data_IF_812624606047
#
_entry.id   IF_812624606047
#
_cell.length_a   1.000
_cell.length_b   1.000
_cell.length_c   1.000
_cell.angle_alpha   90.00
_cell.angle_beta   90.00
_cell.angle_gamma   90.00
#
_symmetry.space_group_name_H-M   'P 1'
#
loop_
_entity.id
_entity.type
_entity.pdbx_description
1 polymer ?
#
# COMPACT_ATOMS: atom_id res chain seq x y z
N UNK A 1 -26.39 10.25 52.82
CA UNK A 1 -25.37 10.20 51.59
C UNK A 1 -24.30 8.82 52.11
N UNK A 2 -24.09 8.11 50.99
CA UNK A 2 -23.00 7.40 50.88
C UNK A 2 -23.56 6.70 49.57
N UNK A 3 -23.10 6.82 48.41
CA UNK A 3 -23.14 6.11 47.19
C UNK A 3 -21.46 5.11 46.77
N UNK A 4 -21.56 3.81 46.28
CA UNK A 4 -21.08 2.64 46.37
C UNK A 4 -19.59 2.85 45.33
N UNK A 5 -18.64 2.74 45.48
CA UNK A 5 -17.38 3.22 44.79
C UNK A 5 -17.05 1.96 43.56
N UNK A 6 -18.41 1.29 42.85
CA UNK A 6 -18.01 -0.06 42.22
C UNK A 6 -18.33 0.55 40.42
N UNK A 7 -18.36 2.02 40.32
CA UNK A 7 -18.29 2.89 39.10
C UNK A 7 -16.80 3.06 38.22
N UNK A 8 -16.05 3.08 39.03
CA UNK A 8 -14.53 3.13 39.11
C UNK A 8 -13.77 2.23 38.14
N UNK A 9 -14.33 1.16 38.39
CA UNK A 9 -13.45 -0.25 38.15
C UNK A 9 -13.74 -0.56 36.41
N UNK A 10 -15.18 -0.20 36.59
CA UNK A 10 -15.31 -0.66 34.66
C UNK A 10 -14.76 0.36 33.48
N UNK A 11 -14.06 1.16 33.76
CA UNK A 11 -13.51 2.30 33.26
C UNK A 11 -12.44 1.63 32.48
N UNK A 12 -11.38 1.10 33.02
CA UNK A 12 -9.72 0.61 32.78
C UNK A 12 -9.70 -0.38 31.87
N UNK A 13 -10.82 -1.66 32.11
CA UNK A 13 -10.92 -2.63 31.08
C UNK A 13 -11.31 -2.25 29.67
N UNK A 14 -12.05 -1.56 29.31
CA UNK A 14 -12.40 -0.81 28.28
C UNK A 14 -11.10 -0.11 27.10
N UNK A 15 -10.52 0.20 27.79
CA UNK A 15 -9.65 0.83 27.28
C UNK A 15 -8.37 0.50 26.81
N UNK A 16 -8.40 -0.88 27.04
CA UNK A 16 -7.13 -1.89 26.18
C UNK A 16 -7.74 -2.66 25.60
N UNK A 17 -9.21 -2.67 25.06
CA UNK A 17 -9.77 -3.22 23.66
C UNK A 17 -9.66 -2.35 22.92
N UNK A 18 -9.84 -0.99 22.73
CA UNK A 18 -9.24 -0.15 21.50
C UNK A 18 -7.94 0.00 21.03
N UNK A 19 -6.99 -0.56 21.68
CA UNK A 19 -5.40 -0.41 21.12
C UNK A 19 -5.81 -1.49 20.29
N UNK A 20 -6.77 -2.29 20.31
CA UNK A 20 -6.28 -3.55 18.66
C UNK A 20 -7.33 -3.52 17.42
N UNK A 21 -8.40 -2.77 17.90
CA UNK A 21 -9.62 -2.64 16.86
C UNK A 21 -8.58 -1.52 15.73
N UNK A 22 -7.43 -0.87 15.91
CA UNK A 22 -6.66 0.00 14.65
C UNK A 22 -5.91 -1.03 13.59
N UNK A 23 -6.32 -2.55 13.74
CA UNK A 23 -5.90 -3.40 12.37
C UNK A 23 -7.31 -4.05 12.26
N UNK A 24 -8.49 -3.23 12.38
CA UNK A 24 -9.52 -3.87 11.67
C UNK A 24 -10.15 -2.93 10.23
N UNK A 25 -10.32 -3.33 9.22
CA UNK A 25 -11.00 -2.39 8.41
C UNK A 25 -12.31 -1.68 9.09
N UNK A 26 -12.25 -0.50 8.41
CA UNK A 26 -13.53 0.28 9.08
C UNK A 26 -15.54 0.22 8.05
N UNK A 27 -15.97 -0.01 9.09
CA UNK A 27 -17.07 -0.62 8.43
C UNK A 27 -18.03 0.50 7.77
N UNK A 28 -17.99 1.15 6.71
CA UNK A 28 -18.77 2.47 6.52
C UNK A 28 -19.94 2.82 6.70
N UNK A 29 -19.77 4.10 7.74
CA UNK A 29 -21.10 4.77 8.13
C UNK A 29 -20.43 6.25 8.05
N UNK A 30 -20.68 6.87 6.64
CA UNK A 30 -20.58 8.31 6.80
C UNK A 30 -19.88 9.20 7.29
N UNK A 31 -18.52 9.59 7.28
CA UNK A 31 -17.77 10.71 8.10
C UNK A 31 -16.86 11.50 7.28
N UNK A 32 -16.85 12.73 6.36
CA UNK A 32 -15.68 13.33 5.96
C UNK A 32 -14.39 13.39 6.81
N UNK A 33 -13.46 12.38 6.09
CA UNK A 33 -12.04 13.23 6.90
C UNK A 33 -11.06 12.78 5.02
N UNK A 34 -10.04 13.47 4.89
CA UNK A 34 -9.01 14.13 3.56
C UNK A 34 -9.01 12.55 3.30
N UNK A 35 -9.35 12.35 1.74
CA UNK A 35 -8.57 11.97 0.59
C UNK A 35 -7.52 10.62 1.28
N UNK A 36 -7.86 9.35 1.87
CA UNK A 36 -6.83 8.62 1.57
C UNK A 36 -7.17 7.87 0.24
N UNK A 37 -6.00 8.36 -0.47
CA UNK A 37 -6.33 8.09 -1.99
C UNK A 37 -5.86 6.11 -1.59
N UNK A 38 -7.21 5.63 -1.91
CA UNK A 38 -7.23 4.02 -1.64
C UNK A 38 -6.24 3.48 -2.79
N UNK A 39 -5.17 3.19 -1.50
CA UNK A 39 -3.91 2.71 -2.23
C UNK A 39 -4.26 0.75 -2.70
N UNK A 40 -4.97 0.58 -3.96
CA UNK A 40 -4.50 -0.53 -4.30
C UNK A 40 -5.19 -2.03 -3.83
N UNK A 41 -5.52 -1.79 -2.62
CA UNK A 41 -6.50 -3.20 -2.25
C UNK A 41 -7.89 -3.17 -2.81
N UNK A 42 -8.36 -3.15 -3.66
CA UNK A 42 -9.48 -3.76 -4.00
C UNK A 42 -9.52 -4.59 -2.97
N UNK A 43 -10.70 -5.57 -2.61
CA UNK A 43 -10.98 -6.68 -2.11
C UNK A 43 -11.53 -7.25 -2.98
N UNK A 44 -11.15 -7.34 -3.91
CA UNK A 44 -11.88 -8.31 -5.20
C UNK A 44 -11.07 -8.04 -6.28
N UNK A 45 -9.67 -7.71 -6.19
CA UNK A 45 -9.60 -7.96 -7.80
C UNK A 45 -8.06 -8.74 -7.54
N UNK A 46 -7.81 -9.91 -8.32
CA UNK A 46 -6.66 -10.37 -8.49
C UNK A 46 -5.51 -10.14 -8.61
N UNK A 47 -4.66 -10.47 -8.26
CA UNK A 47 -3.32 -9.54 -8.03
C UNK A 47 -2.44 -9.16 -10.04
N UNK A 48 -3.28 -10.58 -10.65
CA UNK A 48 -2.86 -10.56 -11.85
C UNK A 48 -3.61 -9.20 -12.85
N UNK A 49 -5.04 -8.85 -12.18
CA UNK A 49 -5.64 -7.74 -12.53
C UNK A 49 -4.68 -6.33 -12.44
N UNK A 50 -4.84 -6.85 -11.22
CA UNK A 50 -4.02 -5.55 -10.44
C UNK A 50 -2.66 -4.93 -11.21
N UNK A 51 -1.48 -6.16 -11.79
CA UNK A 51 -0.57 -6.05 -12.07
C UNK A 51 -0.83 -5.80 -13.03
N UNK A 52 -1.36 -6.24 -14.36
CA UNK A 52 -2.12 -5.84 -15.88
C UNK A 52 -2.75 -3.79 -15.83
N UNK A 53 -3.09 -3.78 -14.73
CA UNK A 53 -4.08 -2.09 -14.40
C UNK A 53 -2.16 -1.21 -14.42
N UNK A 54 -1.57 -1.81 -13.88
CA UNK A 54 -0.03 -0.78 -13.04
C UNK A 54 0.70 -0.80 -14.39
N UNK A 55 0.45 -2.28 -15.46
CA UNK A 55 1.58 -1.92 -16.55
C UNK A 55 1.29 -1.19 -17.70
N UNK A 56 -0.48 -1.25 -17.98
CA UNK A 56 -0.64 -0.38 -18.96
C UNK A 56 -0.71 1.06 -18.64
N UNK A 57 -0.76 1.67 -17.21
CA UNK A 57 -0.32 3.12 -17.08
C UNK A 57 0.83 3.24 -17.15
N UNK A 58 2.02 2.86 -16.84
CA UNK A 58 3.32 2.74 -17.27
C UNK A 58 3.96 2.71 -18.65
N UNK A 59 3.27 1.84 -19.39
CA UNK A 59 3.00 2.34 -21.11
C UNK A 59 2.53 3.52 -21.20
N UNK A 60 1.51 4.34 -20.72
CA UNK A 60 0.80 5.42 -20.78
C UNK A 60 2.15 6.77 -20.54
N UNK A 61 2.67 6.20 -19.42
CA UNK A 61 3.85 7.29 -18.74
C UNK A 61 4.99 7.01 -19.89
N UNK A 62 5.68 6.11 -20.30
CA UNK A 62 6.43 5.56 -21.26
C UNK A 62 7.93 5.39 -20.58
N UNK A 63 8.19 6.01 -19.12
CA UNK A 63 9.57 5.65 -18.42
C UNK A 63 8.93 5.09 -17.07
N UNK A 64 10.10 4.01 -16.54
CA UNK A 64 9.90 3.92 -15.54
C UNK A 64 11.98 4.08 -14.50
N UNK A 65 11.74 4.95 -13.67
CA UNK A 65 12.98 5.49 -13.18
C UNK A 65 13.26 4.87 -11.80
N UNK A 66 14.64 4.11 -11.46
CA UNK A 66 15.10 2.72 -10.42
C UNK A 66 16.27 3.38 -10.07
N UNK A 67 16.40 3.13 -8.85
CA UNK A 67 17.35 3.54 -8.13
C UNK A 67 18.25 2.30 -7.64
N UNK A 68 19.90 2.33 -7.62
CA UNK A 68 20.40 1.21 -7.05
C UNK A 68 19.98 -0.16 -8.15
N UNK A 69 20.10 -0.04 -8.94
CA UNK A 69 20.06 -1.13 -9.93
C UNK A 69 21.41 -0.86 -11.02
N UNK A 70 22.59 -1.29 -10.44
CA UNK A 70 23.83 -1.64 -11.50
C UNK A 70 23.59 -2.88 -12.67
N UNK A 71 23.91 -2.33 -13.71
CA UNK A 71 23.61 -3.27 -15.05
C UNK A 71 24.66 -4.45 -14.66
N UNK A 72 25.89 -4.17 -14.27
CA UNK A 72 26.55 -5.45 -13.86
C UNK A 72 26.15 -6.12 -12.40
N UNK A 73 25.61 -5.89 -11.59
CA UNK A 73 24.98 -6.54 -10.46
C UNK A 73 23.43 -7.62 -10.79
N UNK A 74 23.74 -8.63 -10.04
CA UNK A 74 22.43 -9.76 -9.88
C UNK A 74 21.59 -9.49 -11.13
N UNK A 75 22.75 -9.57 -12.23
CA UNK A 75 21.85 -9.69 -13.90
C UNK A 75 20.86 -8.70 -14.16
N UNK A 76 21.08 -7.44 -13.82
CA UNK A 76 20.07 -6.36 -13.26
C UNK A 76 19.88 -5.67 -14.96
N UNK A 77 21.17 -6.06 -16.25
CA UNK A 77 21.35 -5.34 -17.04
C UNK A 77 20.38 -6.41 -18.02
N UNK A 78 20.68 -7.46 -17.72
CA UNK A 78 19.42 -8.34 -18.79
C UNK A 78 18.30 -8.56 -18.14
N UNK A 79 17.64 -8.53 -16.98
CA UNK A 79 16.56 -8.04 -16.57
C UNK A 79 15.72 -6.63 -17.26
N UNK A 80 16.46 -5.88 -17.17
CA UNK A 80 16.29 -4.35 -17.45
C UNK A 80 15.94 -4.22 -18.94
N UNK A 81 16.74 -4.37 -20.24
CA UNK A 81 16.30 -4.70 -21.57
C UNK A 81 15.48 -5.59 -21.56
N UNK A 82 15.21 -6.78 -20.78
CA UNK A 82 14.13 -7.99 -21.56
C UNK A 82 12.60 -7.07 -20.62
N UNK A 83 12.72 -6.37 -20.18
CA UNK A 83 11.49 -5.52 -19.24
C UNK A 83 11.28 -3.93 -20.38
N UNK A 84 12.33 -3.85 -20.98
CA UNK A 84 11.97 -2.50 -21.97
C UNK A 84 11.48 -3.11 -23.55
N UNK A 85 11.94 -4.64 -23.93
CA UNK A 85 11.60 -4.90 -24.90
C UNK A 85 9.99 -5.44 -24.65
N UNK A 86 9.86 -5.89 -23.71
CA UNK A 86 8.24 -6.70 -23.02
C UNK A 86 7.32 -5.55 -23.36
N UNK A 87 7.53 -4.36 -22.49
CA UNK A 87 6.51 -3.53 -22.28
C UNK A 87 6.74 -2.19 -22.86
N UNK A 88 7.91 -2.16 -23.71
CA UNK A 88 7.92 -0.79 -24.24
C UNK A 88 8.13 0.51 -23.29
N UNK A 89 8.39 0.47 -22.10
CA UNK A 89 8.78 1.32 -21.13
C UNK A 89 10.30 1.85 -21.20
N UNK A 90 10.63 2.99 -21.07
CA UNK A 90 12.32 2.77 -20.95
C UNK A 90 12.61 3.05 -19.56
N UNK A 91 13.79 2.45 -19.07
CA UNK A 91 14.03 2.19 -17.07
C UNK A 91 15.28 2.80 -17.79
N UNK A 92 15.00 4.31 -16.79
CA UNK A 92 16.09 5.14 -16.26
C UNK A 92 16.70 4.95 -14.87
N UNK A 93 18.32 4.27 -14.97
CA UNK A 93 18.68 3.75 -13.67
C UNK A 93 19.64 4.94 -13.11
N UNK A 94 19.49 5.55 -12.19
CA UNK A 94 20.36 6.27 -11.42
C UNK A 94 20.86 5.30 -10.31
N UNK A 95 22.34 5.33 -10.01
CA UNK A 95 23.47 5.19 -9.05
C UNK A 95 23.88 6.15 -7.57
N UNK A 96 23.82 6.10 -6.54
CA UNK A 96 24.26 6.80 -5.55
C UNK A 96 26.19 7.47 -5.83
#
# INVERSE_FOLDING_TARGET
MKRPPRLVTALTVAAAAIALASCAPPKDDNSSSPDAKNTGASSGQSAEDYLADLVTKAEEEGELNVIALPPDWANYGNVIAAFEEKYDITVNSDQP
#
